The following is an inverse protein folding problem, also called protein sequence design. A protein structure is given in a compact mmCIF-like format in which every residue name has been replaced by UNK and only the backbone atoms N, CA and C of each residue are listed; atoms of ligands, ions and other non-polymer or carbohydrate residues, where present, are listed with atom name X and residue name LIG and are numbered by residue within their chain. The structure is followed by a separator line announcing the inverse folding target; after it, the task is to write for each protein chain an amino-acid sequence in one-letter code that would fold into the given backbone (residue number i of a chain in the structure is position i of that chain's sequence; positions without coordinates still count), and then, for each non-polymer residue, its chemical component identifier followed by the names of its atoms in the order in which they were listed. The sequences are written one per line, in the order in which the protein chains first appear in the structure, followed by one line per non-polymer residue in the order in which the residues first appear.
data_IF_290876622539
#
_entry.id   IF_290876622539
#
_cell.length_a   1.000
_cell.length_b   1.000
_cell.length_c   1.000
_cell.angle_alpha   90.00
_cell.angle_beta   90.00
_cell.angle_gamma   90.00
#
_symmetry.space_group_name_H-M   'P 1'
#
loop_
_entity.id
_entity.type
_entity.pdbx_description
1 polymer ?
#
# COMPACT_ATOMS: atom_id res chain seq x y z
N UNK A 1 -22.99 30.64 12.21
CA UNK A 1 -22.92 29.76 12.52
C UNK A 1 -23.27 28.12 11.75
N UNK A 2 -24.54 28.11 10.91
CA UNK A 2 -25.12 27.30 9.66
C UNK A 2 -24.73 27.31 8.91
N UNK A 3 -24.17 28.34 8.03
CA UNK A 3 -23.13 28.72 7.47
C UNK A 3 -22.23 28.09 6.89
N UNK A 4 -21.08 28.48 7.66
CA UNK A 4 -19.91 27.81 8.10
C UNK A 4 -19.78 26.46 8.31
N UNK A 5 -20.86 25.80 8.91
CA UNK A 5 -21.11 24.45 8.80
C UNK A 5 -21.39 23.86 7.20
N UNK A 6 -22.03 24.22 6.67
CA UNK A 6 -22.08 24.09 5.90
C UNK A 6 -21.13 24.39 4.49
N UNK A 7 -20.46 25.32 4.64
CA UNK A 7 -19.34 25.25 3.57
C UNK A 7 -18.12 24.69 4.07
N UNK A 8 -17.97 24.23 5.13
CA UNK A 8 -17.14 23.23 5.49
C UNK A 8 -17.47 21.62 5.32
N UNK A 9 -18.52 21.86 5.19
CA UNK A 9 -18.97 20.48 4.49
C UNK A 9 -18.87 20.16 3.07
N UNK A 10 -19.18 21.43 2.48
CA UNK A 10 -18.46 21.48 1.28
C UNK A 10 -17.38 20.76 0.21
N UNK A 11 -16.28 21.26 1.69
CA UNK A 11 -15.01 21.42 1.35
C UNK A 11 -14.57 19.18 1.59
N UNK A 12 -15.36 18.69 1.90
CA UNK A 12 -15.04 17.06 2.19
C UNK A 12 -15.26 16.62 1.26
N UNK A 13 -16.05 17.00 0.27
CA UNK A 13 -16.85 16.59 -0.85
C UNK A 13 -15.94 16.79 -2.16
N UNK A 14 -15.02 18.13 -2.38
CA UNK A 14 -14.02 19.02 -3.14
C UNK A 14 -13.02 17.81 -3.40
N UNK A 15 -12.68 17.37 -4.71
CA UNK A 15 -11.58 16.68 -5.45
C UNK A 15 -9.74 17.19 -4.65
N UNK A 16 -9.57 15.48 -4.21
CA UNK A 16 -8.35 16.12 -3.22
C UNK A 16 -7.02 15.71 -4.38
N UNK A 17 -6.56 16.71 -4.71
CA UNK A 17 -5.20 16.45 -5.42
C UNK A 17 -4.06 15.81 -4.59
N UNK A 18 -3.98 14.65 -4.35
CA UNK A 18 -2.54 14.32 -4.26
C UNK A 18 -1.77 13.36 -5.20
N UNK A 19 -0.78 13.69 -5.25
CA UNK A 19 0.37 12.06 -6.21
C UNK A 19 0.71 11.22 -5.02
N UNK A 20 0.93 10.26 -6.10
CA UNK A 20 0.72 8.94 -5.56
C UNK A 20 2.48 8.64 -4.73
N UNK A 21 3.36 8.84 -5.15
CA UNK A 21 4.31 9.32 -4.06
C UNK A 21 4.54 9.71 -2.86
N UNK A 22 3.61 10.80 -2.68
CA UNK A 22 3.06 11.88 -1.81
C UNK A 22 2.09 10.90 -0.58
N UNK A 23 1.31 10.11 -0.60
CA UNK A 23 0.03 9.21 -0.53
C UNK A 23 1.14 8.26 0.08
N UNK A 24 1.98 7.06 -0.62
CA UNK A 24 2.72 5.88 -0.02
C UNK A 24 3.78 6.97 1.26
N UNK A 25 4.23 8.08 0.95
CA UNK A 25 4.76 8.78 1.81
C UNK A 25 4.73 8.86 3.27
N UNK A 26 3.29 9.53 2.90
CA UNK A 26 2.26 9.67 4.02
C UNK A 26 1.68 8.39 5.07
N UNK A 27 1.81 7.88 4.33
CA UNK A 27 1.54 6.22 5.21
C UNK A 27 2.54 5.09 5.67
N UNK A 28 3.77 5.29 5.15
CA UNK A 28 4.93 5.30 5.57
C UNK A 28 5.14 6.52 6.70
N UNK A 29 5.00 7.46 6.44
CA UNK A 29 5.70 8.29 7.80
C UNK A 29 4.51 8.48 8.99
N UNK A 30 2.78 7.84 8.80
CA UNK A 30 2.32 7.18 9.39
C UNK A 30 2.82 6.19 10.50
N UNK A 31 2.89 4.76 9.36
CA UNK A 31 3.49 3.92 10.08
C UNK A 31 4.50 3.85 11.60
N UNK A 32 5.48 4.58 10.76
CA UNK A 32 7.17 5.10 11.70
C UNK A 32 6.68 5.77 12.85
N UNK A 33 5.40 6.78 12.60
CA UNK A 33 5.31 7.73 13.59
C UNK A 33 4.46 6.65 14.27
N UNK A 34 3.34 6.26 13.91
CA UNK A 34 2.99 5.38 15.27
C UNK A 34 3.28 4.51 15.64
N UNK A 35 4.65 3.61 15.09
CA UNK A 35 5.15 2.75 15.84
C UNK A 35 5.82 3.56 16.86
N UNK A 36 6.46 4.78 16.39
CA UNK A 36 7.55 5.37 17.78
C UNK A 36 6.85 6.08 18.74
N UNK A 37 5.18 6.21 18.71
CA UNK A 37 3.92 6.48 19.58
C UNK A 37 3.80 5.42 20.46
N UNK A 38 3.31 4.30 20.22
CA UNK A 38 2.78 3.01 20.42
C UNK A 38 4.02 2.14 21.56
N UNK A 39 5.26 2.90 21.29
CA UNK A 39 6.77 2.45 22.01
C UNK A 39 6.61 2.50 23.35
N UNK A 40 6.11 3.71 24.04
CA UNK A 40 5.42 4.15 24.83
C UNK A 40 4.86 3.43 26.02
N UNK A 41 3.86 2.78 26.01
CA UNK A 41 3.21 2.02 26.82
C UNK A 41 3.49 0.25 26.22
N UNK A 42 4.30 0.21 25.44
CA UNK A 42 5.13 -1.13 25.06
C UNK A 42 5.82 -1.39 26.10
N UNK A 43 6.85 -0.15 26.47
CA UNK A 43 8.19 -0.11 27.45
C UNK A 43 7.64 -0.32 28.69
N UNK A 44 6.68 0.09 28.75
CA UNK A 44 5.83 0.08 30.42
C UNK A 44 5.63 -0.76 30.68
N UNK A 45 5.32 -1.89 29.65
CA UNK A 45 4.56 -2.94 29.72
C UNK A 45 2.93 -2.85 29.76
N UNK A 46 2.52 -2.29 29.20
CA UNK A 46 1.28 -1.77 29.74
C UNK A 46 0.48 -2.67 27.66
N UNK A 47 1.18 -2.81 26.87
CA UNK A 47 0.91 -3.61 25.84
C UNK A 47 1.75 -4.43 24.96
N UNK A 48 1.15 -5.43 24.40
CA UNK A 48 2.15 -6.40 23.46
C UNK A 48 2.90 -5.39 22.89
N UNK A 49 4.14 -5.93 22.18
CA UNK A 49 4.71 -5.26 20.89
C UNK A 49 5.02 -6.68 19.81
N UNK A 50 4.70 -6.44 18.48
CA UNK A 50 4.54 -7.28 17.69
C UNK A 50 5.66 -6.93 16.56
N UNK A 51 6.72 -7.11 16.93
CA UNK A 51 8.86 -7.09 16.07
C UNK A 51 7.59 -7.57 14.48
N UNK A 52 7.55 -8.69 13.96
CA UNK A 52 7.45 -9.11 12.46
C UNK A 52 6.52 -8.24 12.06
N UNK A 53 5.64 -8.03 12.60
CA UNK A 53 4.52 -7.36 12.01
C UNK A 53 5.05 -5.82 11.73
N UNK A 54 5.72 -4.99 12.66
CA UNK A 54 6.28 -3.37 11.96
C UNK A 54 7.37 -3.95 11.01
N UNK A 55 8.52 -4.58 10.66
CA UNK A 55 9.06 -5.33 10.03
C UNK A 55 8.42 -5.48 8.54
N UNK A 56 7.46 -6.28 8.68
CA UNK A 56 6.59 -6.98 7.51
C UNK A 56 5.76 -5.97 7.03
N UNK A 57 5.35 -5.18 7.27
CA UNK A 57 4.93 -3.53 7.19
C UNK A 57 5.95 -2.69 6.51
N UNK A 58 7.12 -2.24 6.93
CA UNK A 58 8.14 -1.28 6.68
C UNK A 58 8.09 -1.81 5.48
N UNK A 59 8.71 -3.44 5.26
CA UNK A 59 9.20 -3.93 3.72
C UNK A 59 7.99 -4.07 2.88
N UNK A 60 7.23 -4.56 3.16
CA UNK A 60 5.88 -4.09 2.13
C UNK A 60 5.58 -3.03 2.02
N UNK A 61 5.64 -1.61 2.43
CA UNK A 61 5.81 0.02 2.14
C UNK A 61 7.04 -0.03 1.27
N UNK A 62 8.27 -0.55 1.21
CA UNK A 62 9.26 -0.41 0.53
C UNK A 62 8.97 -1.47 -0.82
N UNK A 63 8.81 -2.77 -0.46
CA UNK A 63 8.46 -3.34 -1.94
C UNK A 63 7.21 -2.42 -2.78
N UNK A 64 6.85 -1.99 -2.05
CA UNK A 64 5.56 -0.96 -2.83
C UNK A 64 5.98 0.06 -3.15
N UNK A 65 6.80 0.83 -3.33
CA UNK A 65 7.28 1.93 -3.58
C UNK A 65 8.24 1.78 -4.55
N UNK A 66 9.02 0.32 -4.77
CA UNK A 66 10.19 -0.19 -5.74
C UNK A 66 9.17 -0.65 -6.93
N UNK A 67 7.63 -1.06 -6.77
CA UNK A 67 6.79 -1.56 -7.82
C UNK A 67 6.43 -0.61 -8.37
N UNK A 68 5.39 0.26 -7.89
CA UNK A 68 4.94 1.42 -7.83
C UNK A 68 5.59 2.51 -8.52
N UNK A 69 6.90 2.99 -8.26
CA UNK A 69 7.47 4.29 -8.17
C UNK A 69 8.78 4.04 -9.10
N UNK A 70 9.31 2.60 -8.98
CA UNK A 70 10.58 2.35 -9.41
C UNK A 70 11.72 2.99 -8.11
N UNK A 71 11.28 3.37 -7.26
CA UNK A 71 12.34 3.78 -6.46
C UNK A 71 12.70 2.49 -5.56
N UNK A 72 14.02 2.76 -5.41
CA UNK A 72 14.54 1.05 -4.86
C UNK A 72 14.87 1.88 -3.25
N UNK A 73 15.35 1.43 -2.13
CA UNK A 73 15.69 1.87 -1.03
C UNK A 73 17.22 2.56 -1.29
N UNK A 74 18.10 2.34 -1.93
CA UNK A 74 19.18 2.81 -2.49
C UNK A 74 19.12 4.27 -3.37
N UNK A 75 17.91 4.21 -4.03
CA UNK A 75 17.59 5.41 -4.74
C UNK A 75 16.59 5.76 -6.01
N UNK A 76 16.69 6.54 -6.88
CA UNK A 76 16.09 6.14 -7.89
C UNK A 76 16.33 5.74 -9.03
N UNK A 77 16.09 4.23 -9.52
CA UNK A 77 16.18 3.68 -10.76
C UNK A 77 14.77 3.86 -11.48
N UNK A 78 15.60 3.65 -12.75
CA UNK A 78 14.08 3.14 -13.97
C UNK A 78 13.75 1.78 -13.93
N UNK A 79 12.38 2.06 -14.65
CA UNK A 79 11.20 0.93 -13.94
C UNK A 79 11.62 -0.29 -14.96
N UNK A 80 12.72 -1.12 -14.52
CA UNK A 80 12.75 -2.46 -15.21
C UNK A 80 12.49 -3.45 -14.55
N UNK A 81 12.16 -4.97 -15.37
CA UNK A 81 11.93 -5.92 -14.86
C UNK A 81 12.21 -6.72 -13.87
N UNK A 82 13.72 -6.50 -13.92
CA UNK A 82 14.72 -6.58 -12.62
C UNK A 82 14.01 -6.11 -11.10
N UNK A 83 13.88 -4.24 -11.13
CA UNK A 83 13.30 -4.06 -10.31
C UNK A 83 11.85 -4.09 -9.41
N UNK A 84 11.17 -4.38 -11.28
CA UNK A 84 9.98 -4.92 -10.15
C UNK A 84 9.90 -6.07 -9.59
N UNK A 85 10.59 -7.71 -9.89
CA UNK A 85 10.19 -8.48 -9.65
C UNK A 85 11.43 -8.13 -7.87
N UNK A 86 12.16 -7.79 -7.71
CA UNK A 86 12.65 -7.17 -6.10
C UNK A 86 11.63 -6.72 -5.67
N UNK A 87 10.68 -5.61 -5.64
CA UNK A 87 9.49 -4.75 -5.35
C UNK A 87 8.62 -6.02 -4.97
N UNK A 88 8.40 -6.90 -5.34
CA UNK A 88 8.03 -7.88 -5.48
C UNK A 88 8.21 -8.98 -4.37
N UNK A 89 9.45 -9.26 -4.13
CA UNK A 89 10.10 -10.36 -3.80
C UNK A 89 10.39 -9.32 -2.00
N UNK A 90 10.73 -8.33 -2.14
CA UNK A 90 10.65 -7.44 -1.05
C UNK A 90 9.15 -7.53 -0.39
N UNK A 91 8.43 -6.91 -1.00
CA UNK A 91 6.91 -6.93 -0.74
C UNK A 91 6.28 -8.63 -0.10
N UNK A 92 6.66 -9.64 -0.96
CA UNK A 92 6.62 -10.84 -0.15
C UNK A 92 6.99 -11.16 0.69
N UNK A 93 8.14 -11.22 1.53
CA UNK A 93 9.01 -11.03 2.24
C UNK A 93 7.81 -10.43 3.52
N UNK A 94 7.62 -9.29 3.43
CA UNK A 94 6.55 -8.44 3.84
C UNK A 94 5.53 -8.98 4.47
N UNK A 95 4.69 -9.44 3.84
CA UNK A 95 3.92 -10.06 3.75
C UNK A 95 4.09 -11.47 4.91
N UNK A 96 4.84 -12.37 4.19
CA UNK A 96 5.22 -13.36 4.78
C UNK A 96 5.19 -13.28 6.31
N UNK A 97 6.45 -12.08 6.92
CA UNK A 97 7.05 -11.39 7.95
C UNK A 97 5.96 -11.31 8.59
N UNK A 98 4.48 -10.49 8.01
CA UNK A 98 3.51 -10.14 8.98
C UNK A 98 2.52 -11.35 9.65
N UNK A 99 2.50 -12.23 9.05
CA UNK A 99 1.54 -13.38 8.66
C UNK A 99 2.06 -14.50 10.07
N UNK A 100 3.79 -14.98 9.72
CA UNK A 100 3.91 -16.14 10.01
C UNK A 100 4.71 -15.54 11.51
N UNK A 101 4.72 -15.49 12.31
CA UNK A 101 5.54 -14.94 13.72
C UNK A 101 6.53 -16.03 14.05
N UNK A 102 7.40 -15.74 14.34
CA UNK A 102 8.61 -16.15 15.36
C UNK A 102 9.56 -17.15 14.38
N UNK A 103 9.09 -17.67 13.07
CA UNK A 103 9.74 -18.56 11.93
C UNK A 103 10.88 -18.18 10.90
N UNK A 104 10.78 -16.93 10.62
CA UNK A 104 11.29 -16.41 9.95
C UNK A 104 12.07 -14.87 10.44
N UNK A 105 12.10 -14.86 11.59
CA UNK A 105 12.20 -13.48 12.03
C UNK A 105 13.89 -12.77 11.04
N UNK A 106 14.71 -13.96 11.54
CA UNK A 106 16.21 -13.05 10.46
C UNK A 106 16.19 -12.07 8.99
N UNK A 107 15.30 -13.28 8.40
CA UNK A 107 15.37 -12.31 7.04
C UNK A 107 14.30 -11.16 6.99
N UNK A 108 13.29 -10.85 7.22
CA UNK A 108 12.39 -9.70 7.10
C UNK A 108 13.44 -8.86 8.15
N UNK A 109 14.61 -9.02 9.08
CA UNK A 109 15.15 -8.46 9.95
C UNK A 109 16.44 -7.91 9.10
N UNK A 110 17.48 -8.84 8.83
CA UNK A 110 18.37 -8.85 7.53
C UNK A 110 17.88 -7.56 6.30
N UNK A 111 16.76 -7.82 5.45
CA UNK A 111 16.54 -7.51 4.42
C UNK A 111 15.86 -5.81 5.32
N UNK A 112 15.31 -5.65 5.91
CA UNK A 112 14.75 -3.98 6.58
C UNK A 112 16.01 -3.38 7.03
N UNK A 113 17.08 -4.32 7.67
CA UNK A 113 18.47 -3.40 7.75
C UNK A 113 19.15 -2.96 6.70
N UNK A 114 19.05 -3.55 5.34
CA UNK A 114 19.62 -3.29 4.53
C UNK A 114 18.98 -2.24 3.65
N UNK A 115 17.65 -2.17 3.90
CA UNK A 115 16.61 -1.32 3.09
C UNK A 115 16.93 0.15 3.86
N UNK A 116 16.98 -0.02 5.27
CA UNK A 116 17.04 1.19 6.17
C UNK A 116 18.57 1.79 6.00
N UNK A 117 19.49 1.11 6.31
CA UNK A 117 21.06 1.34 6.57
C UNK A 117 21.71 1.43 5.22
N UNK A 118 21.48 0.77 4.22
CA UNK A 118 22.53 0.85 2.69
C UNK A 118 21.37 1.59 1.78
N UNK A 119 20.23 1.69 2.46
CA UNK A 119 19.44 2.76 1.44
C UNK A 119 19.63 4.16 1.72
N UNK A 120 19.28 4.25 3.61
CA UNK A 120 19.68 5.64 3.64
C UNK A 120 20.86 6.45 3.21
N UNK A 121 22.09 5.57 3.70
CA UNK A 121 23.62 5.88 3.24
C UNK A 121 23.55 6.53 1.82
N UNK A 122 22.82 5.35 0.60
CA UNK A 122 23.24 5.40 -0.74
C UNK A 122 22.30 7.02 -1.08
N UNK A 123 21.36 7.19 -0.22
CA UNK A 123 20.49 8.19 -0.55
C UNK A 123 20.97 9.53 -0.27
N UNK A 124 21.82 9.29 0.62
CA UNK A 124 22.50 10.93 1.50
C UNK A 124 23.57 10.79 0.69
N UNK A 125 24.39 9.59 -0.03
CA UNK A 125 25.55 9.88 -0.67
C UNK A 125 25.05 10.83 -1.90
N UNK A 126 24.46 10.03 -2.70
CA UNK A 126 23.12 10.66 -4.24
C UNK A 126 22.95 11.70 -4.27
N UNK A 127 22.62 12.40 -2.87
CA UNK A 127 21.98 13.70 -2.19
C UNK A 127 23.09 14.91 -2.25
N UNK A 128 24.32 13.92 -1.78
CA UNK A 128 25.31 15.22 -1.78
C UNK A 128 26.13 15.42 -3.29
N UNK A 129 26.28 13.96 -3.81
CA UNK A 129 26.99 13.76 -4.78
C UNK A 129 26.28 14.25 -6.56
N UNK A 130 25.36 14.01 -6.59
CA UNK A 130 24.57 14.29 -7.58
C UNK A 130 24.19 16.03 -7.85
N UNK A 131 24.63 16.31 -8.73
CA UNK A 131 24.85 17.55 -9.31
C UNK A 131 23.21 17.99 -9.95
N UNK A 132 22.29 17.13 -9.71
CA UNK A 132 20.96 17.57 -10.11
C UNK A 132 19.85 17.69 -9.38
N UNK A 133 20.77 16.95 -7.87
CA UNK A 133 20.19 17.13 -6.30
C UNK A 133 20.34 18.49 -5.50
N UNK A 134 21.74 18.38 -4.50
CA UNK A 134 21.53 19.38 -3.85
C UNK A 134 21.59 20.59 -3.89
N UNK A 135 22.87 20.61 -5.21
CA UNK A 135 23.51 21.32 -5.89
C UNK A 135 22.12 22.83 -6.95
N UNK A 136 21.32 21.93 -7.60
CA UNK A 136 20.53 21.94 -8.04
C UNK A 136 19.38 22.77 -7.18
N UNK A 137 19.23 22.09 -6.29
CA UNK A 137 17.78 22.63 -5.19
C UNK A 137 18.21 24.12 -4.31
N UNK A 138 19.48 23.97 -4.19
CA UNK A 138 20.34 25.42 -3.88
C UNK A 138 20.42 26.55 -4.59
N UNK A 139 20.70 26.40 -6.06
CA UNK A 139 20.74 27.29 -7.01
C UNK A 139 18.90 27.44 -7.25
N UNK A 140 17.71 26.68 -6.81
CA UNK A 140 16.40 27.19 -7.12
C UNK A 140 16.22 27.86 -6.14
N UNK A 141 16.25 27.98 -5.04
CA UNK A 141 15.89 28.68 -3.91
C UNK A 141 14.67 28.39 -3.76
N UNK A 142 14.12 29.14 -2.56
CA UNK A 142 12.59 29.23 -1.92
C UNK A 142 12.13 27.79 -1.34
N UNK A 143 11.04 26.64 -1.89
CA UNK A 143 10.66 25.42 -0.98
C UNK A 143 11.99 24.83 -1.29
N UNK A 144 12.59 24.71 -2.10
CA UNK A 144 13.98 23.61 -2.30
C UNK A 144 14.81 23.76 -1.77
N UNK A 145 15.07 24.31 -0.57
CA UNK A 145 16.10 24.85 0.16
C UNK A 145 15.46 24.41 1.41
N UNK A 146 14.38 24.37 2.36
CA UNK A 146 13.55 22.94 2.80
C UNK A 146 13.54 21.87 2.78
N UNK A 147 13.88 21.40 1.16
CA UNK A 147 13.77 19.80 0.71
C UNK A 147 14.80 19.26 1.32
N UNK A 148 16.33 19.37 0.79
CA UNK A 148 17.69 19.37 1.55
C UNK A 148 17.63 18.75 2.57
N UNK A 149 17.24 19.69 3.98
CA UNK A 149 17.51 19.36 4.94
C UNK A 149 16.62 18.60 5.72
N UNK A 150 15.41 18.46 4.99
CA UNK A 150 14.23 17.52 5.23
C UNK A 150 14.81 15.91 4.62
N UNK A 151 15.38 15.94 3.56
CA UNK A 151 15.44 14.77 3.06
C UNK A 151 16.74 14.02 3.95
N UNK A 152 17.16 14.73 4.45
CA UNK A 152 19.14 14.56 4.96
C UNK A 152 18.58 14.04 5.91
N UNK A 153 18.11 14.52 6.63
CA UNK A 153 16.84 14.24 8.06
C UNK A 153 16.65 13.05 8.19
N UNK A 154 15.68 12.72 7.44
CA UNK A 154 14.60 10.76 6.62
C UNK A 154 15.95 10.42 6.21
N UNK A 155 17.37 10.57 5.73
CA UNK A 155 18.40 9.57 5.63
C UNK A 155 19.19 8.92 6.40
N UNK A 156 19.60 10.16 7.31
CA UNK A 156 20.05 9.63 8.48
C UNK A 156 19.46 9.12 9.70
N UNK A 157 17.76 10.07 10.03
CA UNK A 157 17.27 8.71 10.84
C UNK A 157 16.71 7.15 9.80
N UNK A 158 16.64 7.41 8.91
CA UNK A 158 16.77 5.54 8.55
C UNK A 158 17.82 5.33 8.57
N UNK A 159 18.99 5.41 8.70
CA UNK A 159 20.44 4.86 9.07
C UNK A 159 19.92 4.65 10.48
N UNK A 160 20.20 5.56 11.25
CA UNK A 160 19.84 5.19 12.77
C UNK A 160 18.38 4.39 13.24
N UNK A 161 17.86 4.53 12.49
CA UNK A 161 16.40 2.88 12.67
C UNK A 161 16.79 1.79 12.44
N UNK A 162 17.34 1.87 11.55
CA UNK A 162 18.23 0.41 10.94
C UNK A 162 19.51 0.20 12.02
N UNK A 163 19.86 1.11 12.53
CA UNK A 163 21.25 0.13 13.59
C UNK A 163 20.57 0.12 14.88
N UNK A 164 19.25 0.26 15.14
CA UNK A 164 18.29 0.33 16.02
C UNK A 164 17.84 -1.03 16.11
N UNK A 165 17.57 -1.74 14.98
CA UNK A 165 17.17 -2.78 14.65
C UNK A 165 18.19 -4.06 14.56
N UNK A 166 18.93 -3.51 14.39
CA UNK A 166 20.40 -4.53 14.21
C UNK A 166 20.92 -4.52 15.83
N UNK A 167 21.22 -3.90 16.63
CA UNK A 167 21.47 -3.80 17.88
C UNK A 167 20.07 -3.46 18.63
N UNK A 168 19.56 -4.47 19.48
CA UNK A 168 18.89 -3.47 20.47
C UNK A 168 18.98 -3.44 21.68
N UNK A 169 19.07 -2.23 22.31
CA UNK A 169 19.65 -1.76 23.14
C UNK A 169 20.94 -0.53 23.02
N UNK A 170 21.10 -0.01 22.06
CA UNK A 170 21.90 1.01 22.02
C UNK A 170 21.51 2.34 22.56
N UNK A 171 19.81 2.36 22.85
CA UNK A 171 19.58 3.95 23.27
C UNK A 171 18.80 3.30 24.36
N UNK A 172 18.18 3.92 25.41
CA UNK A 172 17.31 3.49 26.21
C UNK A 172 16.02 3.87 25.48
N UNK A 173 14.91 3.20 26.21
CA UNK A 173 13.78 2.62 25.70
C UNK A 173 12.91 4.37 25.04
N UNK A 174 12.98 5.36 26.10
CA UNK A 174 12.27 6.28 25.85
C UNK A 174 13.06 7.19 24.55
N UNK A 175 14.24 7.35 24.32
CA UNK A 175 15.35 7.79 23.44
C UNK A 175 15.22 6.92 21.64
N UNK A 176 14.35 5.68 21.81
CA UNK A 176 14.12 4.68 20.89
C UNK A 176 13.10 5.30 20.43
N UNK A 177 11.93 5.26 21.12
CA UNK A 177 10.77 5.79 20.87
C UNK A 177 10.79 7.13 20.28
N UNK A 178 11.40 7.99 21.16
CA UNK A 178 11.94 9.48 20.35
C UNK A 178 11.93 9.57 19.15
N UNK A 179 13.26 8.60 18.53
CA UNK A 179 14.01 8.79 17.52
C UNK A 179 12.93 8.36 16.51
N UNK A 180 12.67 7.11 16.76
CA UNK A 180 11.52 6.73 15.50
C UNK A 180 10.14 7.66 15.72
N UNK A 181 9.79 8.22 16.63
CA UNK A 181 8.66 9.82 16.32
C UNK A 181 9.41 10.80 15.08
N UNK A 182 10.70 11.08 15.47
CA UNK A 182 11.74 11.86 14.58
C UNK A 182 11.86 11.89 13.50
N UNK A 183 12.11 10.22 13.36
CA UNK A 183 12.03 9.76 12.12
C UNK A 183 10.41 9.82 11.09
N UNK A 184 9.52 9.72 12.07
CA UNK A 184 8.33 9.45 11.08
C UNK A 184 7.62 11.01 10.91
N UNK A 185 7.80 11.78 11.60
CA UNK A 185 7.80 13.36 11.83
C UNK A 185 8.78 14.14 10.35
N UNK A 186 9.92 13.37 10.48
CA UNK A 186 10.36 14.13 9.11
C UNK A 186 10.00 13.27 7.63
N UNK A 187 9.72 12.30 7.78
CA UNK A 187 8.92 12.00 6.80
C UNK A 187 7.42 12.56 6.10
N UNK A 188 7.13 12.92 7.16
CA UNK A 188 5.71 13.51 6.90
C UNK A 188 6.21 15.30 6.26
N UNK A 189 7.28 15.59 6.87
CA UNK A 189 7.60 17.09 6.11
C UNK A 189 8.08 16.71 4.51
N UNK A 190 9.06 15.98 4.61
CA UNK A 190 8.90 15.49 2.96
C UNK A 190 8.00 15.27 2.31
N UNK A 191 6.61 14.54 3.13
CA UNK A 191 5.52 14.52 2.07
C UNK A 191 4.92 15.75 1.81
N UNK A 192 4.71 16.67 2.57
CA UNK A 192 4.21 17.88 2.57
C UNK A 192 4.89 18.48 1.89
N UNK A 193 6.30 18.96 1.72
CA UNK A 193 6.92 19.83 0.98
C UNK A 193 6.86 19.59 -0.62
N UNK A 194 7.41 18.33 -0.62
CA UNK A 194 6.66 17.40 -1.89
C UNK A 194 5.84 17.31 -2.76
N UNK A 195 4.61 17.82 -1.74
CA UNK A 195 3.03 17.89 -2.63
C UNK A 195 3.11 19.58 -2.90
N UNK A 196 3.53 20.56 -1.76
CA UNK A 196 3.55 21.74 -2.59
C UNK A 196 4.59 22.23 -3.68
N UNK A 197 5.69 21.13 -3.80
CA UNK A 197 6.57 21.53 -5.47
C UNK A 197 5.59 20.95 -6.45
N UNK A 198 5.09 19.86 -6.07
CA UNK A 198 4.26 19.45 -6.97
C UNK A 198 3.52 19.86 -7.82
N UNK A 199 2.39 20.43 -6.81
CA UNK A 199 1.31 21.39 -7.02
C UNK A 199 1.92 22.88 -8.04
N UNK A 200 3.09 23.48 -7.41
CA UNK A 200 3.81 24.68 -8.00
C UNK A 200 4.42 24.42 -9.12
N UNK A 201 4.80 23.18 -9.81
CA UNK A 201 5.94 22.85 -10.69
C UNK A 201 5.27 21.42 -11.50
N UNK A 202 4.13 21.32 -11.97
CA UNK A 202 3.08 20.16 -12.09
C UNK A 202 4.18 18.83 -12.86
N UNK A 203 5.51 19.70 -13.85
CA UNK A 203 5.78 18.87 -14.85
C UNK A 203 7.49 18.23 -13.78
N UNK A 204 7.88 18.48 -12.44
CA UNK A 204 8.57 18.07 -11.77
C UNK A 204 7.86 16.31 -11.45
N UNK A 205 6.50 16.06 -11.42
CA UNK A 205 5.32 15.24 -11.07
C UNK A 205 5.70 14.07 -12.05
N UNK A 206 5.07 14.68 -13.23
CA UNK A 206 5.53 13.90 -14.66
C UNK A 206 6.94 13.39 -15.14
N UNK A 207 7.84 13.37 -14.59
CA UNK A 207 9.32 13.08 -15.43
C UNK A 207 9.48 11.98 -14.68
N UNK A 208 8.62 11.00 -14.41
CA UNK A 208 8.81 9.65 -14.08
C UNK A 208 7.91 8.47 -15.45
N UNK A 209 8.54 9.66 -17.00
CA UNK A 209 7.20 8.91 -17.93
C UNK A 209 8.63 7.56 -18.34
N UNK A 210 8.08 6.70 -17.65
CA UNK A 210 8.73 5.27 -18.96
C UNK A 210 8.08 4.29 -19.30
N UNK A 211 8.82 4.22 -20.51
CA UNK A 211 7.68 3.51 -21.57
C UNK A 211 7.15 1.97 -20.83
N UNK A 212 7.51 1.34 -19.41
CA UNK A 212 7.98 -0.11 -19.62
C UNK A 212 6.30 -0.32 -18.27
N UNK A 213 6.24 1.41 -17.44
CA UNK A 213 5.12 1.79 -16.28
C UNK A 213 3.83 0.91 -16.22
N UNK A 214 4.11 -0.57 -14.93
CA UNK A 214 2.73 -0.32 -14.39
C UNK A 214 1.81 0.84 -13.94
N UNK A 215 0.73 1.06 -14.22
CA UNK A 215 0.31 2.25 -13.70
C UNK A 215 -0.06 1.89 -12.31
N UNK A 216 -0.28 3.32 -11.30
CA UNK A 216 -0.33 3.04 -10.06
C UNK A 216 -0.94 2.36 -9.47
N UNK A 217 -2.40 2.12 -10.09
CA UNK A 217 -3.65 0.99 -9.80
C UNK A 217 -3.21 -0.41 -10.16
N UNK A 218 -2.52 -0.90 -11.03
CA UNK A 218 -1.45 -1.74 -11.52
C UNK A 218 -0.80 -2.35 -10.67
N UNK A 219 0.08 -1.80 -10.27
CA UNK A 219 0.93 -2.29 -9.24
C UNK A 219 0.28 -2.80 -8.15
N UNK A 220 -0.77 -1.72 -7.47
CA UNK A 220 -1.54 -1.78 -6.09
C UNK A 220 -2.86 -3.04 -6.24
N UNK A 221 -3.13 -3.48 -7.57
CA UNK A 221 -3.18 -4.54 -8.35
C UNK A 221 -2.69 -6.09 -8.45
N UNK A 222 -1.32 -5.98 -8.60
CA UNK A 222 0.02 -6.54 -8.49
C UNK A 222 0.08 -7.28 -7.18
N UNK A 223 0.12 -6.08 -6.13
CA UNK A 223 0.85 -6.56 -4.91
C UNK A 223 -0.68 -6.89 -3.77
N UNK A 224 -1.67 -6.40 -4.16
CA UNK A 224 -3.34 -7.55 -3.70
C UNK A 224 -3.10 -8.87 -4.04
N UNK A 225 -2.91 -8.93 -5.63
CA UNK A 225 -2.88 -10.04 -6.16
C UNK A 225 -1.91 -11.22 -5.04
N UNK A 226 -0.69 -10.49 -5.08
CA UNK A 226 0.39 -11.47 -4.64
C UNK A 226 0.25 -11.34 -2.97
N UNK A 227 -0.33 -10.28 -2.40
CA UNK A 227 -0.94 -10.67 -1.21
C UNK A 227 -1.87 -11.73 -0.44
N UNK A 228 -2.80 -11.96 -1.64
CA UNK A 228 -3.91 -13.06 -1.69
C UNK A 228 -3.66 -14.62 -2.17
N UNK A 229 -2.66 -14.18 -2.76
CA UNK A 229 -1.90 -15.62 -2.70
C UNK A 229 -1.00 -15.95 -1.65
N UNK A 230 -0.10 -14.97 -1.46
CA UNK A 230 0.65 -15.85 -0.12
C UNK A 230 -0.45 -15.78 1.11
N UNK A 231 -1.58 -15.15 1.53
CA UNK A 231 -2.59 -15.29 2.61
C UNK A 231 -2.86 -16.81 2.13
N UNK A 232 -3.76 -16.78 1.00
CA UNK A 232 -4.35 -18.34 0.85
C UNK A 232 -3.52 -19.05 0.14
N UNK A 233 -2.69 -19.31 0.55
CA UNK A 233 -1.45 -20.30 0.65
C UNK A 233 -0.95 -20.95 1.99
N UNK A 234 -0.62 -19.78 2.58
CA UNK A 234 -0.29 -19.92 4.31
C UNK A 234 -1.44 -20.29 4.89
N UNK A 235 -2.54 -20.33 4.70
CA UNK A 235 -3.72 -20.31 5.25
C UNK A 235 -4.45 -22.50 5.65
N UNK A 236 -3.85 -22.72 4.28
CA UNK A 236 -4.15 -23.96 4.52
C UNK A 236 -3.40 -24.90 5.41
N UNK A 237 -2.22 -24.76 5.64
CA UNK A 237 -0.91 -25.42 6.73
C UNK A 237 -1.67 -24.77 8.11
N UNK A 238 -1.58 -23.20 8.16
CA UNK A 238 -2.38 -22.82 9.54
C UNK A 238 -3.62 -23.29 9.99
N UNK A 239 -4.61 -23.65 8.92
CA UNK A 239 -5.69 -24.43 9.42
C UNK A 239 -5.69 -26.37 9.56
N UNK A 240 -4.72 -26.62 9.48
CA UNK A 240 -4.42 -27.70 10.13
C UNK A 240 -3.40 -27.77 11.14
N UNK A 241 -2.78 -26.65 11.93
CA UNK A 241 -2.07 -26.21 13.10
C UNK A 241 -0.41 -26.50 13.05
N UNK A 242 -0.01 -26.83 11.55
CA UNK A 242 1.48 -26.81 11.45
C UNK A 242 2.46 -25.41 11.30
N UNK A 243 1.64 -24.36 11.54
CA UNK A 243 2.39 -22.89 10.87
C UNK A 243 1.59 -22.30 12.11
N UNK A 244 2.40 -21.14 12.77
CA UNK A 244 1.62 -19.85 13.69
C UNK A 244 1.01 -18.97 12.79
N UNK A 245 0.37 -18.33 13.07
CA UNK A 245 -0.78 -17.18 12.42
C UNK A 245 -0.88 -15.69 13.38
N UNK A 246 -0.84 -15.03 12.52
CA UNK A 246 -0.93 -13.36 12.93
C UNK A 246 -2.42 -12.97 12.42
N UNK A 247 -3.61 -13.24 12.72
CA UNK A 247 -4.36 -12.64 12.18
C UNK A 247 -4.69 -10.99 12.27
N UNK A 248 -4.11 -10.44 13.44
CA UNK A 248 -4.43 -9.39 13.60
C UNK A 248 -2.77 -8.61 12.39
N UNK A 249 -1.92 -8.60 12.30
CA UNK A 249 -1.10 -8.37 11.14
C UNK A 249 -1.69 -8.45 9.46
N UNK A 250 -2.66 -9.65 9.65
CA UNK A 250 -2.98 -10.25 7.99
C UNK A 250 -4.05 -8.77 7.97
N UNK A 251 -4.73 -8.20 9.01
CA UNK A 251 -6.42 -8.00 8.98
C UNK A 251 -5.80 -6.48 8.74
N UNK A 252 -4.43 -6.24 9.54
CA UNK A 252 -3.92 -4.82 9.63
C UNK A 252 -3.40 -4.38 8.25
N UNK A 253 -2.61 -5.25 7.99
CA UNK A 253 -1.76 -5.37 6.39
C UNK A 253 -2.53 -4.82 5.01
N UNK A 254 -4.04 -5.97 5.24
CA UNK A 254 -5.27 -6.01 3.99
C UNK A 254 -5.72 -4.44 4.60
N UNK A 255 -5.78 -3.61 5.40
CA UNK A 255 -6.66 -2.13 5.88
C UNK A 255 -5.46 -1.16 5.47
N UNK A 256 -3.79 -1.36 5.28
CA UNK A 256 -3.43 -0.42 4.72
C UNK A 256 -3.41 -0.86 3.08
N UNK A 257 -3.57 -1.87 2.29
CA UNK A 257 -3.73 -2.01 0.78
C UNK A 257 -4.80 -1.17 0.79
N UNK A 258 -5.84 -1.08 1.54
CA UNK A 258 -7.36 -0.24 0.86
C UNK A 258 -6.81 1.27 1.16
N UNK A 259 -6.31 1.86 2.10
CA UNK A 259 -6.01 2.90 2.27
C UNK A 259 -5.32 3.66 1.56
N UNK A 260 -4.48 2.70 0.80
CA UNK A 260 -3.29 3.29 0.16
C UNK A 260 -4.23 3.49 -1.54
N UNK A 261 -5.36 2.35 -1.33
CA UNK A 261 -6.60 2.00 -2.94
C UNK A 261 -7.07 3.66 -2.57
N UNK A 262 -7.57 3.72 -1.51
CA UNK A 262 -8.33 5.33 -1.05
C UNK A 262 -7.90 6.22 -1.40
N UNK A 263 -6.72 6.14 -0.89
CA UNK A 263 -5.95 7.49 -0.97
C UNK A 263 -4.95 8.00 -2.60
N UNK A 264 -5.00 6.90 -2.95
CA UNK A 264 -4.18 7.24 -4.39
C UNK A 264 -5.11 7.27 -5.44
N UNK A 265 -6.11 6.49 -5.62
CA UNK A 265 -6.80 6.25 -6.85
C UNK A 265 -8.59 6.53 -6.62
N UNK A 266 -8.74 6.29 -5.19
CA UNK A 266 -10.33 6.53 -4.78
C UNK A 266 -10.79 4.95 -4.78
N UNK A 267 -10.01 4.35 -5.18
CA UNK A 267 -10.85 2.69 -4.83
C UNK A 267 -11.39 2.34 -3.03
N UNK A 268 -12.27 2.48 -3.07
CA UNK A 268 -12.74 2.00 -2.16
C UNK A 268 -13.18 0.18 -1.92
N UNK A 269 -12.92 -0.38 -0.82
CA UNK A 269 -13.72 -1.92 -0.89
C UNK A 269 -14.95 -1.50 -1.63
N UNK A 270 -15.80 -0.89 -1.68
CA UNK A 270 -17.34 -1.20 -2.38
C UNK A 270 -17.07 -0.65 -3.39
N UNK A 271 -16.35 -0.04 -4.00
CA UNK A 271 -16.18 0.16 -5.51
C UNK A 271 -15.05 1.57 -5.60
N UNK A 272 -15.17 1.92 -7.10
CA UNK A 272 -14.29 3.39 -6.90
C UNK A 272 -15.49 4.42 -6.82
N UNK A 273 -14.72 4.99 -6.11
CA UNK A 273 -15.30 6.40 -6.12
C UNK A 273 -14.31 7.60 -5.95
N UNK A 274 -14.18 8.81 -6.73
CA UNK A 274 -14.24 10.01 -6.83
C UNK A 274 -13.06 10.20 -5.70
N UNK A 275 -12.06 10.61 -5.50
CA UNK A 275 -10.98 11.27 -4.44
C UNK A 275 -11.41 12.53 -3.78
N UNK A 276 -12.31 12.41 -3.07
CA UNK A 276 -12.52 13.60 -2.03
C UNK A 276 -11.87 13.78 -0.83
N UNK A 277 -11.71 14.59 -0.25
CA UNK A 277 -11.69 14.62 0.79
C UNK A 277 -11.97 14.13 2.01
N UNK A 278 -13.35 13.85 1.89
CA UNK A 278 -14.08 12.99 2.72
C UNK A 278 -13.67 10.79 2.64
N UNK A 279 -12.83 10.88 1.05
CA UNK A 279 -12.10 9.14 1.08
C UNK A 279 -11.02 9.34 1.40
N UNK A 280 -10.46 10.52 1.21
CA UNK A 280 -8.86 10.97 1.65
C UNK A 280 -8.59 10.38 3.73
N UNK A 281 -9.79 11.30 4.37
CA UNK A 281 -9.57 10.52 5.57
C UNK A 281 -9.75 9.37 5.96
N UNK A 282 -11.26 9.23 5.41
CA UNK A 282 -11.50 7.35 5.78
C UNK A 282 -9.97 6.95 5.60
N UNK A 283 -9.28 7.28 4.12
CA UNK A 283 -7.71 6.45 3.72
C UNK A 283 -6.96 6.18 5.19
N UNK A 284 -6.54 7.61 5.22
CA UNK A 284 -6.09 7.90 6.90
C UNK A 284 -6.38 6.99 8.10
N UNK A 285 -7.74 7.20 8.02
CA UNK A 285 -7.75 6.05 9.12
C UNK A 285 -7.47 4.49 9.16
N UNK A 286 -8.21 4.21 7.97
CA UNK A 286 -7.85 2.79 7.63
C UNK A 286 -6.35 2.48 7.64
N UNK A 287 -5.28 3.11 7.29
CA UNK A 287 -3.98 3.26 7.52
C UNK A 287 -3.83 2.97 8.95
N UNK A 288 -4.40 3.82 9.44
CA UNK A 288 -4.09 4.47 11.31
C UNK A 288 -4.20 3.07 11.71
N UNK A 289 -5.32 2.32 11.77
CA UNK A 289 -5.80 1.32 11.92
C UNK A 289 -5.19 -0.15 11.48
N UNK A 290 -4.43 -0.37 10.26
CA UNK A 290 -4.43 -1.05 10.19
C UNK A 290 -2.82 -1.20 10.21
N UNK A 291 -2.16 -0.07 10.41
CA UNK A 291 -0.49 -0.04 11.02
C UNK A 291 -0.77 -0.50 13.11
N UNK A 292 -1.66 -0.03 13.93
CA UNK A 292 -2.00 -0.25 14.45
C UNK A 292 -2.13 -1.69 15.00
N UNK A 293 -2.80 -2.19 14.22
CA UNK A 293 -3.16 -3.91 14.40
C UNK A 293 -1.78 -4.87 13.78
N UNK A 294 -1.04 -4.12 12.83
CA UNK A 294 -0.01 -4.80 12.61
C UNK A 294 1.01 -4.36 13.94
N UNK A 295 1.39 -3.30 14.32
CA UNK A 295 2.22 -2.88 15.54
C UNK A 295 1.22 -4.24 16.94
N UNK A 296 0.62 -3.81 17.15
CA UNK A 296 -0.17 -4.35 18.50
C UNK A 296 -1.34 -5.94 18.33
N UNK A 297 -0.83 -6.62 18.38
CA UNK A 297 -1.32 -7.98 18.21
C UNK A 297 -2.98 -8.14 19.15
N UNK A 298 -3.87 -8.83 18.40
CA UNK A 298 -5.14 -9.15 19.67
C UNK A 298 -5.73 -7.96 20.19
N UNK A 299 -5.40 -6.68 19.40
CA UNK A 299 -6.52 -5.76 20.04
C UNK A 299 -7.88 -4.99 19.10
N UNK A 300 -7.24 -5.15 18.16
CA UNK A 300 -8.30 -4.40 17.33
C UNK A 300 -8.86 -5.68 16.31
N UNK A 301 -8.55 -6.84 16.16
CA UNK A 301 -8.71 -8.57 15.64
C UNK A 301 -10.29 -8.27 15.15
N UNK A 302 -10.95 -8.24 16.51
CA UNK A 302 -12.41 -8.51 16.41
C UNK A 302 -13.64 -7.07 15.32
N UNK A 303 -12.85 -5.61 15.48
CA UNK A 303 -13.27 -4.55 14.93
C UNK A 303 -13.14 -4.87 13.60
N UNK A 304 -11.61 -5.19 13.21
CA UNK A 304 -11.13 -4.77 11.78
C UNK A 304 -11.93 -6.66 11.23
N UNK A 305 -12.23 -7.72 12.04
CA UNK A 305 -12.72 -8.52 11.08
C UNK A 305 -14.43 -8.29 10.66
N UNK A 306 -14.94 -7.54 11.54
CA UNK A 306 -16.16 -7.59 11.52
C UNK A 306 -16.34 -6.23 10.14
N UNK A 307 -15.15 -5.20 10.25
CA UNK A 307 -15.44 -4.01 8.76
C UNK A 307 -14.77 -4.86 7.93
N UNK A 308 -13.76 -5.07 7.85
CA UNK A 308 -13.35 -6.62 6.65
C UNK A 308 -14.21 -7.37 5.67
N UNK A 309 -15.08 -8.00 6.62
CA UNK A 309 -16.20 -8.82 6.44
C UNK A 309 -17.54 -7.80 6.08
N UNK A 310 -17.82 -7.05 6.23
CA UNK A 310 -18.72 -6.10 5.86
C UNK A 310 -18.30 -5.21 4.57
N UNK A 311 -16.94 -4.92 4.66
CA UNK A 311 -16.70 -4.23 3.12
C UNK A 311 -16.67 -4.86 2.09
N UNK A 312 -16.07 -6.36 2.46
CA UNK A 312 -16.16 -7.92 1.36
C UNK A 312 -17.52 -8.08 1.24
N UNK A 313 -18.75 -7.99 1.84
CA UNK A 313 -19.79 -8.11 1.82
C UNK A 313 -20.55 -7.43 1.03
N UNK A 314 -20.45 -6.39 1.35
CA UNK A 314 -21.24 -4.98 0.45
C UNK A 314 -20.50 -4.68 -0.67
N UNK A 315 -19.34 -4.71 -0.75
CA UNK A 315 -18.60 -4.11 -1.63
C UNK A 315 -18.40 -5.19 -3.15
N UNK A 316 -18.99 -6.60 -2.61
CA UNK A 316 -18.98 -7.93 -3.81
C UNK A 316 -20.67 -7.84 -4.24
N UNK A 317 -21.14 -7.62 -3.40
CA UNK A 317 -22.96 -7.48 -3.60
C UNK A 317 -22.97 -5.86 -4.77
N UNK A 318 -22.56 -4.75 -4.33
CA UNK A 318 -22.89 -3.85 -5.02
C UNK A 318 -21.78 -4.20 -6.32
N UNK A 319 -20.81 -5.25 -5.92
CA UNK A 319 -20.37 -5.33 -7.72
C UNK A 319 -20.73 -5.97 -8.35
N UNK A 320 -21.34 -7.30 -7.95
CA UNK A 320 -22.84 -8.09 -9.41
C UNK A 320 -24.38 -7.26 -9.63
N UNK A 321 -24.18 -6.51 -8.49
CA UNK A 321 -25.71 -5.75 -8.88
C UNK A 321 -24.98 -4.64 -10.27
N UNK A 322 -23.84 -4.04 -10.10
CA UNK A 322 -23.46 -3.59 -11.27
C UNK A 322 -23.28 -4.21 -12.63
N UNK A 323 -22.95 -5.21 -12.57
CA UNK A 323 -22.56 -6.00 -13.55
C UNK A 323 -23.99 -6.33 -14.04
N UNK A 324 -25.13 -7.30 -13.36
CA UNK A 324 -26.52 -7.07 -13.90
C UNK A 324 -27.10 -6.21 -14.51
N UNK A 325 -26.84 -4.98 -13.43
CA UNK A 325 -27.65 -3.59 -14.36
C UNK A 325 -26.96 -3.36 -15.70
N UNK A 326 -25.23 -3.47 -15.96
CA UNK A 326 -25.05 -3.55 -17.41
C UNK A 326 -25.04 -4.63 -18.25
N UNK A 327 -25.66 -5.34 -17.84
CA UNK A 327 -25.74 -6.80 -18.77
C UNK A 327 -27.18 -6.54 -18.88
N UNK A 328 -28.46 -6.28 -18.09
CA UNK A 328 -29.71 -5.44 -18.62
C UNK A 328 -29.78 -4.54 -19.78
N UNK A 329 -28.57 -3.55 -19.50
CA UNK A 329 -28.66 -2.23 -20.39
C UNK A 329 -28.13 -2.77 -21.74
N UNK A 330 -27.26 -3.58 -22.04
CA UNK A 330 -26.66 -3.83 -23.05
C UNK A 330 -27.28 -4.56 -23.82
N UNK A 331 -28.58 -5.60 -23.14
CA UNK A 331 -29.28 -6.44 -24.37
C UNK A 331 -30.37 -5.48 -24.24
N UNK A 332 -30.45 -4.38 -24.22
CA UNK A 332 -31.53 -3.31 -24.93
C UNK A 332 -30.48 -2.57 -26.00
N UNK A 333 -29.19 -2.82 -26.03
CA UNK A 333 -28.73 -2.25 -27.47
C UNK A 333 -27.83 -3.74 -27.91
N UNK A 334 -28.42 -3.48 -29.32
CA UNK A 334 -28.34 -5.03 -29.30
C UNK A 334 -26.66 -5.00 -30.20
N UNK A 335 -25.52 -4.79 -29.98
CA UNK A 335 -24.23 -4.66 -30.23
C UNK A 335 -23.34 -5.59 -30.01
N UNK A 336 -22.74 -6.38 -30.54
CA UNK A 336 -21.76 -7.35 -30.85
C UNK A 336 -20.78 -6.99 -29.75
N UNK A 337 -21.05 -8.00 -28.98
CA UNK A 337 -19.99 -8.31 -27.68
C UNK A 337 -18.63 -8.56 -27.94
N UNK A 338 -17.29 -7.81 -27.70
CA UNK A 338 -16.08 -8.36 -27.76
C UNK A 338 -15.73 -9.32 -27.28
N UNK A 339 -15.72 -9.98 -27.27
CA UNK A 339 -14.90 -11.61 -26.47
C UNK A 339 -13.68 -11.22 -25.38
N UNK A 340 -13.37 -10.44 -25.32
CA UNK A 340 -12.36 -9.66 -24.08
C UNK A 340 -12.97 -9.08 -22.79
N UNK A 341 -13.94 -8.53 -24.07
CA UNK A 341 -15.08 -7.42 -22.36
C UNK A 341 -15.84 -8.72 -21.72
N UNK A 342 -16.61 -9.93 -22.37
CA UNK A 342 -17.22 -11.14 -21.79
C UNK A 342 -15.99 -11.87 -20.76
N UNK A 343 -15.04 -12.00 -21.21
CA UNK A 343 -13.44 -12.47 -20.08
C UNK A 343 -13.28 -11.44 -18.96
N UNK A 344 -13.32 -10.20 -19.04
CA UNK A 344 -13.57 -9.42 -18.17
C UNK A 344 -14.72 -9.22 -16.94
N UNK A 345 -16.46 -9.75 -17.93
CA UNK A 345 -17.42 -9.73 -17.22
C UNK A 345 -16.90 -10.71 -16.12
N UNK A 346 -16.97 -11.98 -16.38
CA UNK A 346 -16.89 -13.17 -15.89
C UNK A 346 -15.80 -13.01 -14.85
N UNK A 347 -14.77 -12.68 -15.01
CA UNK A 347 -13.50 -12.52 -14.35
C UNK A 347 -13.86 -11.37 -13.15
N UNK A 348 -14.71 -10.37 -13.02
CA UNK A 348 -15.06 -9.71 -12.05
C UNK A 348 -16.75 -10.15 -11.47
N UNK A 349 -17.16 -10.76 -12.33
CA UNK A 349 -18.31 -12.10 -11.31
C UNK A 349 -17.83 -12.91 -10.28
N UNK A 350 -16.29 -13.52 -10.91
CA UNK A 350 -16.39 -14.61 -9.74
C UNK A 350 -15.01 -13.69 -8.81
N UNK A 351 -14.33 -12.75 -8.96
CA UNK A 351 -14.26 -11.77 -8.01
C UNK A 351 -15.17 -11.03 -6.80
N UNK A 352 -16.43 -11.08 -7.21
CA UNK A 352 -16.94 -10.37 -6.59
C UNK A 352 -17.82 -11.25 -5.57
N UNK A 353 -18.10 -12.71 -6.26
CA UNK A 353 -18.55 -14.08 -5.67
C UNK A 353 -17.81 -14.32 -4.67
N UNK A 354 -16.50 -14.31 -4.85
CA UNK A 354 -14.93 -14.66 -3.99
C UNK A 354 -15.12 -14.01 -3.01
N UNK A 355 -15.69 -12.41 -2.72
CA UNK A 355 -15.58 -11.51 -2.35
C UNK A 355 -16.52 -11.49 -1.02
N UNK A 356 -18.20 -11.69 -1.49
CA UNK A 356 -19.31 -11.90 -0.68
C UNK A 356 -18.61 -13.54 -0.12
N UNK A 357 -18.22 -14.16 -0.28
CA UNK A 357 -17.38 -15.70 0.50
C UNK A 357 -16.63 -15.77 1.16
N UNK A 358 -15.54 -14.65 1.37
CA UNK A 358 -14.67 -13.81 1.94
C UNK A 358 -15.65 -13.46 3.19
N UNK A 359 -16.17 -12.47 2.75
CA UNK A 359 -16.80 -11.52 4.29
C UNK A 359 -17.70 -12.45 4.54
N UNK A 360 -18.57 -13.42 4.42
CA UNK A 360 -19.47 -13.97 4.80
C UNK A 360 -18.59 -15.04 6.14
N UNK A 361 -17.52 -15.57 5.35
CA UNK A 361 -16.66 -16.39 6.45
C UNK A 361 -16.64 -15.59 7.25
N UNK A 362 -15.58 -14.48 7.10
CA UNK A 362 -15.39 -13.62 8.65
C UNK A 362 -16.30 -13.46 9.28
N UNK A 363 -17.79 -13.11 9.07
CA UNK A 363 -19.09 -12.66 9.92
C UNK A 363 -19.39 -13.56 10.58
N UNK A 364 -19.31 -15.62 9.85
CA UNK A 364 -20.17 -16.21 10.49
C UNK A 364 -19.31 -17.06 10.85
N UNK A 365 -18.45 -17.14 12.14
CA UNK A 365 -17.73 -18.71 12.77
C UNK A 365 -18.17 -19.96 12.11
N UNK A 366 -17.50 -20.57 11.70
CA UNK A 366 -17.10 -21.91 11.36
C UNK A 366 -18.48 -22.16 10.19
N UNK A 367 -18.76 -21.26 8.95
CA UNK A 367 -19.12 -21.39 7.98
C UNK A 367 -18.37 -22.26 7.09
N UNK A 368 -17.56 -21.76 6.67
CA UNK A 368 -16.20 -21.90 5.71
C UNK A 368 -14.98 -22.49 6.32
N UNK A 369 -14.23 -23.78 6.47
CA UNK A 369 -13.27 -24.19 7.01
C UNK A 369 -12.07 -23.61 6.62
N UNK A 370 -11.30 -23.28 7.28
CA UNK A 370 -9.98 -22.05 6.63
C UNK A 370 -9.22 -22.21 5.81
N UNK A 371 -9.27 -24.01 5.32
CA UNK A 371 -8.25 -24.53 4.64
C UNK A 371 -9.32 -23.47 2.94
N UNK A 372 -10.86 -24.53 3.39
CA UNK A 372 -11.33 -23.73 1.81
C UNK A 372 -11.08 -22.48 1.73
N UNK A 373 -11.08 -21.42 2.73
CA UNK A 373 -10.66 -19.81 2.31
C UNK A 373 -9.35 -19.70 2.20
N UNK A 374 -8.64 -20.37 2.44
CA UNK A 374 -7.56 -20.74 2.00
C UNK A 374 -6.86 -21.06 0.38
N UNK A 375 -8.01 -21.96 -0.09
CA UNK A 375 -7.94 -22.16 -1.42
C UNK A 375 -8.64 -21.17 -2.46
N UNK A 376 -10.00 -20.42 -1.68
CA UNK A 376 -10.66 -19.45 -2.66
C UNK A 376 -9.89 -17.72 -2.67
N UNK A 377 -9.10 -17.67 -1.65
CA UNK A 377 -7.73 -16.52 -1.49
C UNK A 377 -7.43 -16.55 -2.28
N UNK A 378 -6.59 -17.64 -2.86
CA UNK A 378 -5.31 -17.99 -3.48
C UNK A 378 -5.59 -18.33 -5.02
N UNK A 379 -7.02 -18.48 -5.63
CA UNK A 379 -7.82 -18.05 -6.86
C UNK A 379 -8.01 -16.97 -6.86
N UNK A 380 -8.39 -16.09 -5.96
CA UNK A 380 -8.43 -15.03 -6.03
C UNK A 380 -7.19 -13.98 -6.27
N UNK A 381 -6.52 -14.33 -5.99
CA UNK A 381 -5.32 -13.98 -6.24
C UNK A 381 -4.59 -14.58 -7.22
N UNK A 382 -4.51 -15.39 -7.74
CA UNK A 382 -4.31 -15.93 -9.62
C UNK A 382 -5.21 -15.23 -10.28
N UNK A 383 -6.52 -14.96 -9.98
CA UNK A 383 -7.43 -13.92 -10.99
C UNK A 383 -7.39 -12.52 -10.95
N UNK A 384 -6.67 -11.97 -9.78
CA UNK A 384 -6.67 -10.44 -9.67
C UNK A 384 -5.13 -10.60 -10.55
N UNK A 385 -4.12 -11.42 -10.63
CA UNK A 385 -2.91 -11.30 -11.32
C UNK A 385 -2.93 -11.63 -12.83
N UNK A 386 -4.43 -12.49 -13.45
CA UNK A 386 -4.98 -12.78 -14.94
C UNK A 386 -5.44 -11.43 -15.39
N UNK A 387 -6.11 -10.71 -14.26
CA UNK A 387 -6.90 -9.41 -14.98
C UNK A 387 -5.87 -8.38 -15.53
N UNK A 388 -4.56 -8.16 -14.86
CA UNK A 388 -3.40 -7.31 -14.57
C UNK A 388 -3.00 -8.07 -16.15
N UNK A 389 -3.05 -9.09 -16.34
CA UNK A 389 -2.53 -9.74 -17.74
C UNK A 389 -2.96 -8.98 -19.06
N UNK A 390 -4.55 -8.78 -18.34
CA UNK A 390 -5.88 -9.08 -19.80
C UNK A 390 -5.34 -7.24 -19.68
N UNK A 391 -5.70 -6.58 -18.77
CA UNK A 391 -5.25 -5.22 -19.07
C UNK A 391 -4.14 -4.57 -19.62
N UNK A 392 -3.25 -5.16 -19.37
CA UNK A 392 -1.85 -4.87 -20.06
C UNK A 392 -1.79 -5.50 -21.95
N UNK A 393 -2.27 -6.33 -21.71
CA UNK A 393 -2.87 -6.43 -23.11
C UNK A 393 -4.39 -5.78 -24.14
N UNK A 394 -5.03 -4.91 -23.55
CA UNK A 394 -5.82 -4.71 -24.23
C UNK A 394 -4.96 -3.08 -24.32
N UNK A 395 -4.16 -2.46 -22.77
CA UNK A 395 -3.55 -0.84 -23.43
C UNK A 395 -2.26 -1.15 -24.44
N UNK A 396 -1.78 -2.50 -24.67
CA UNK A 396 -1.29 -2.87 -26.14
C UNK A 396 -1.55 -2.62 -27.29
N UNK A 397 -3.37 -3.38 -27.40
CA UNK A 397 -3.97 -3.42 -28.78
C UNK A 397 -4.24 -1.43 -29.19
N UNK A 398 -4.67 -1.05 -28.17
CA UNK A 398 -5.17 0.21 -27.91
C UNK A 398 -3.57 1.20 -28.33
N UNK A 399 -3.04 0.86 -27.39
CA UNK A 399 -1.57 1.87 -28.10
C UNK A 399 -1.46 1.28 -29.81
N UNK A 400 -1.42 0.08 -30.33
CA UNK A 400 -1.19 -0.43 -31.68
C UNK A 400 -1.86 0.61 -32.56
N UNK A 401 -3.41 0.00 -32.25
CA UNK A 401 -4.57 1.15 -32.82
C UNK A 401 -4.48 2.37 -33.20
N UNK A 402 -4.14 3.35 -32.04
CA UNK A 402 -3.58 4.39 -32.29
C UNK A 402 -2.73 5.36 -33.16
N UNK A 403 -1.41 4.26 -32.81
CA UNK A 403 -0.28 4.52 -33.58
C UNK A 403 -0.54 4.34 -35.51
N UNK A 404 -1.72 3.57 -35.40
CA UNK A 404 -2.42 2.75 -36.87
C UNK A 404 -3.06 4.23 -37.59
N UNK A 405 -3.50 4.62 -36.91
CA UNK A 405 -4.65 5.74 -37.06
C UNK A 405 -4.02 6.90 -37.30
N UNK A 406 -2.87 7.36 -36.55
CA UNK A 406 -2.41 8.84 -36.55
C UNK A 406 -0.92 8.71 -37.08
N UNK A 407 -0.71 7.75 -37.04
CA UNK A 407 0.87 7.44 -37.60
C UNK A 407 0.60 7.71 -39.47
N UNK A 408 0.71 8.80 -39.84
CA UNK A 408 0.31 8.97 -41.25
C UNK A 408 1.18 10.81 -41.35
#
# INVERSE_FOLDING_TARGET
MWKSFLEKTEFLFEDADLYFDVVVLLVAGMAVTLTGLLLFPVYSGLIPYYENGVYGLLLFLFGLQTVSLGRTPAGDMRRTKAVLVLGVTVAAVGIVACFVPDVFTLVPKVVLIICLCMGGLLQLLQMLVSKDKLQAWLGYGGIFLYLAPACGAVYVFSMLAGLLVWEQGLFSASLTAISVLVYGSSIFVVAFLLQKIYRAYPQAAKASGDDFGLDADKAMLLLTGVFMLILGVLLVPVSFGRLPFSGSAQLGLLMVIFSIQMLASGGTPVGPFHRTWLVILFGFVFAALGIVSCVVPNVLVPFLTLLVGLLNLVGGAAGLVKIVVSAVKRMKEADAVPTVLVHLSITQFVMNLVSILFGTSMLISNLIPGWIVGVILTANGCVLLYLMRLLIRIDRLRSDIMEAEYGK
#
